data_IF_437864608830
#
_entry.id   IF_437864608830
#
_cell.length_a   1.000
_cell.length_b   1.000
_cell.length_c   1.000
_cell.angle_alpha   90.00
_cell.angle_beta   90.00
_cell.angle_gamma   90.00
#
_symmetry.space_group_name_H-M   'P 1'
#
loop_
_entity.id
_entity.type
_entity.pdbx_description
1 polymer ?
#
# COMPACT_ATOMS: atom_id res chain seq x y z
N UNK A 1 11.30 23.33 -3.30
CA UNK A 1 10.37 23.16 -3.13
C UNK A 1 9.45 23.13 -1.17
N UNK A 2 9.07 24.19 -1.12
CA UNK A 2 9.05 24.30 0.57
C UNK A 2 8.03 22.51 0.66
N UNK A 3 8.86 22.13 2.11
CA UNK A 3 7.58 21.11 2.35
C UNK A 3 7.80 20.03 2.29
N UNK A 4 9.05 19.58 1.03
CA UNK A 4 9.46 18.52 0.34
C UNK A 4 9.89 17.51 1.66
N UNK A 5 10.50 17.69 2.66
CA UNK A 5 10.93 17.12 3.78
C UNK A 5 9.62 16.72 4.82
N UNK A 6 8.45 17.18 4.30
CA UNK A 6 6.85 16.70 4.72
C UNK A 6 5.99 16.52 4.05
N UNK A 7 6.86 15.82 2.40
CA UNK A 7 5.95 15.26 2.31
C UNK A 7 5.65 14.08 2.40
N UNK A 8 4.08 13.69 2.70
CA UNK A 8 3.91 12.31 3.18
C UNK A 8 3.15 11.79 1.99
N UNK A 9 2.89 11.13 1.30
CA UNK A 9 2.11 9.89 0.82
C UNK A 9 1.20 8.97 0.97
N UNK A 10 0.06 9.17 0.98
CA UNK A 10 -0.91 8.71 1.74
C UNK A 10 -1.38 7.43 0.43
N UNK A 11 -2.62 8.46 -0.39
CA UNK A 11 -3.08 8.36 -1.25
C UNK A 11 -2.26 7.97 -2.94
N UNK A 12 -2.99 7.55 -3.78
CA UNK A 12 -2.44 8.07 -4.89
C UNK A 12 -2.57 9.40 -5.86
N UNK A 13 -1.72 9.90 -5.88
CA UNK A 13 -2.39 11.18 -7.04
C UNK A 13 -2.50 11.30 -8.39
N UNK A 14 -3.38 12.23 -8.63
CA UNK A 14 -4.22 11.88 -9.93
C UNK A 14 -3.51 11.40 -11.22
N UNK A 15 -2.47 11.80 -11.64
CA UNK A 15 -1.37 11.82 -12.87
C UNK A 15 -1.13 10.19 -12.78
N UNK A 16 -0.53 9.90 -11.45
CA UNK A 16 -0.01 8.94 -10.90
C UNK A 16 -0.99 7.63 -11.73
N UNK A 17 -2.12 7.70 -10.58
CA UNK A 17 -3.58 6.80 -10.76
C UNK A 17 -3.98 6.72 -12.44
N UNK A 18 -3.81 8.09 -13.38
CA UNK A 18 -4.08 7.89 -14.95
C UNK A 18 -2.94 6.66 -15.34
N UNK A 19 -1.48 7.33 -15.22
CA UNK A 19 -0.66 6.67 -15.52
C UNK A 19 -0.69 4.87 -15.45
N UNK A 20 -1.16 4.61 -14.07
CA UNK A 20 -1.32 3.30 -13.51
C UNK A 20 -2.59 2.52 -14.60
N UNK A 21 -3.96 3.67 -14.85
CA UNK A 21 -4.47 3.06 -15.87
C UNK A 21 -4.45 2.81 -17.26
N UNK A 22 -3.03 3.39 -17.81
CA UNK A 22 -2.43 3.35 -19.38
C UNK A 22 -2.08 2.36 -19.26
N UNK A 23 -1.23 1.60 -18.24
CA UNK A 23 -0.67 0.56 -18.37
C UNK A 23 -1.10 -0.99 -18.49
N UNK A 24 -0.70 -1.79 -19.08
CA UNK A 24 -1.41 -3.07 -19.43
C UNK A 24 -2.76 -3.46 -17.98
N UNK A 25 -3.50 -3.98 -18.53
CA UNK A 25 -5.00 -3.61 -17.18
C UNK A 25 -4.95 -5.47 -16.84
N UNK A 26 -4.59 -6.50 -18.25
CA UNK A 26 -4.85 -8.19 -18.28
C UNK A 26 -3.64 -8.59 -17.47
N UNK A 27 -2.93 -8.34 -17.28
CA UNK A 27 -1.32 -8.65 -16.60
C UNK A 27 -0.98 -8.81 -15.65
N UNK A 28 -0.58 -9.83 -14.61
CA UNK A 28 -0.85 -9.93 -13.14
C UNK A 28 0.29 -9.20 -12.64
N UNK A 29 0.56 -8.16 -11.83
CA UNK A 29 0.69 -7.63 -11.02
C UNK A 29 1.16 -7.49 -9.35
N UNK A 30 2.59 -7.24 -9.12
CA UNK A 30 2.90 -7.84 -7.87
C UNK A 30 3.40 -6.01 -7.05
N UNK A 31 2.71 -5.81 -6.32
CA UNK A 31 2.22 -4.28 -5.62
C UNK A 31 3.10 -4.34 -4.66
N UNK A 32 4.00 -3.89 -4.95
CA UNK A 32 5.58 -3.63 -3.19
C UNK A 32 4.94 -2.20 -2.45
N UNK A 33 4.41 -2.88 -1.71
CA UNK A 33 4.21 -1.69 -0.26
C UNK A 33 4.83 -1.27 1.22
N UNK A 34 5.38 0.05 0.91
CA UNK A 34 6.16 0.10 2.46
C UNK A 34 4.96 1.34 3.21
N UNK A 35 5.18 0.87 4.33
CA UNK A 35 3.92 1.46 5.12
C UNK A 35 4.76 1.45 6.38
N UNK A 36 4.44 3.05 7.11
CA UNK A 36 5.04 4.03 8.28
C UNK A 36 3.32 4.21 8.56
N UNK A 37 3.11 3.56 9.96
CA UNK A 37 1.70 4.09 10.97
C UNK A 37 1.99 5.44 11.64
N UNK A 38 0.94 6.48 11.65
CA UNK A 38 0.73 7.47 12.88
C UNK A 38 0.90 6.44 14.12
N UNK A 39 1.75 7.50 15.27
CA UNK A 39 1.24 6.82 16.39
C UNK A 39 0.28 6.96 16.73
N UNK A 40 -0.77 8.27 16.23
CA UNK A 40 -1.97 7.70 16.97
C UNK A 40 -2.47 8.19 15.31
N UNK A 41 -3.92 7.34 15.08
CA UNK A 41 -4.75 7.54 14.29
C UNK A 41 -5.40 8.78 13.96
N UNK A 42 -5.61 9.47 12.76
CA UNK A 42 -6.21 10.54 12.37
C UNK A 42 -7.18 10.62 11.77
N UNK A 43 -8.49 9.80 12.32
CA UNK A 43 -9.70 10.10 12.04
C UNK A 43 -10.56 11.15 11.83
N UNK A 44 -11.58 10.93 10.77
CA UNK A 44 -12.14 12.57 10.62
C UNK A 44 -13.30 13.02 11.96
N UNK A 45 -13.38 11.64 12.46
CA UNK A 45 -14.66 12.04 14.20
C UNK A 45 -13.79 11.90 15.23
N UNK A 46 -12.49 11.78 14.89
CA UNK A 46 -11.50 12.14 16.19
C UNK A 46 -11.75 10.91 17.37
N UNK A 47 -12.00 9.99 16.78
CA UNK A 47 -11.74 8.42 17.52
C UNK A 47 -10.35 7.83 18.03
N UNK A 48 -10.06 7.20 19.52
CA UNK A 48 -8.84 7.30 19.55
C UNK A 48 -9.01 5.71 19.22
N UNK A 49 -7.57 6.07 18.63
CA UNK A 49 -6.82 4.19 18.03
C UNK A 49 -5.42 4.43 17.78
N UNK A 50 -5.02 3.69 17.81
CA UNK A 50 -3.29 4.16 17.06
C UNK A 50 -3.14 3.23 15.82
N UNK A 51 -1.89 4.24 15.10
CA UNK A 51 -2.06 3.96 13.49
C UNK A 51 -2.63 2.50 13.43
N UNK A 52 -1.38 2.04 14.29
CA UNK A 52 -1.54 0.31 13.79
C UNK A 52 -3.02 -0.41 14.01
N UNK A 53 -3.50 -0.14 15.23
CA UNK A 53 -5.17 -0.62 14.58
C UNK A 53 -5.81 -0.03 13.99
N UNK A 54 -5.60 1.03 13.82
CA UNK A 54 -6.47 1.85 12.38
C UNK A 54 -6.02 0.53 10.73
N UNK A 55 -4.64 0.69 11.00
CA UNK A 55 -4.01 -0.14 9.99
C UNK A 55 -4.69 -1.55 9.80
N UNK A 56 -4.94 -2.35 11.16
CA UNK A 56 -5.64 -3.60 10.80
C UNK A 56 -7.13 -3.43 11.03
N UNK A 57 -7.19 -2.79 11.53
CA UNK A 57 -8.97 -2.41 10.73
C UNK A 57 -9.45 -2.68 9.25
N UNK A 58 -8.18 -1.66 8.53
CA UNK A 58 -8.30 -1.57 7.00
C UNK A 58 -8.27 -2.80 6.60
N UNK A 59 -7.16 -3.49 7.40
CA UNK A 59 -6.69 -4.87 6.81
C UNK A 59 -8.02 -6.09 6.93
N UNK A 60 -8.66 -5.78 8.00
CA UNK A 60 -10.24 -6.45 8.29
C UNK A 60 -11.22 -6.20 7.20
N UNK A 61 -11.19 -5.08 7.03
CA UNK A 61 -12.58 -4.77 6.19
C UNK A 61 -12.30 -4.19 4.74
N UNK A 62 -10.60 -4.27 4.01
CA UNK A 62 -10.81 -4.65 2.79
C UNK A 62 -10.08 -5.76 2.45
N UNK A 63 -10.06 -6.85 3.43
CA UNK A 63 -10.10 -8.30 3.05
C UNK A 63 -11.03 -9.08 2.24
N UNK A 64 -12.34 -8.73 2.83
CA UNK A 64 -13.33 -9.72 1.75
C UNK A 64 -13.01 -8.85 0.11
N UNK A 65 -12.89 -7.82 0.39
CA UNK A 65 -13.14 -7.18 -1.19
C UNK A 65 -11.53 -7.44 -1.99
N UNK A 66 -10.32 -7.62 -1.50
CA UNK A 66 -9.16 -7.78 -2.01
C UNK A 66 -9.36 -9.38 -2.13
N UNK A 67 -9.52 -10.68 -1.43
CA UNK A 67 -9.68 -11.77 -1.62
C UNK A 67 -10.63 -11.71 -2.87
N UNK A 68 -11.73 -11.31 -3.02
CA UNK A 68 -13.27 -11.61 -4.25
C UNK A 68 -12.15 -11.32 -4.91
N UNK A 69 -11.42 -10.27 -5.48
CA UNK A 69 -10.71 -10.01 -7.32
C UNK A 69 -9.59 -10.62 -7.11
N UNK A 70 -9.11 -11.61 -6.23
CA UNK A 70 -8.32 -12.35 -6.72
C UNK A 70 -6.67 -12.37 -5.53
N UNK A 71 -6.70 -11.13 -4.90
CA UNK A 71 -5.78 -11.01 -4.38
C UNK A 71 -5.05 -11.78 -3.42
N UNK A 72 -3.72 -11.52 -3.24
CA UNK A 72 -2.59 -12.38 -2.23
C UNK A 72 -1.70 -11.72 -1.51
N UNK A 73 -1.40 -11.80 -0.79
CA UNK A 73 -0.07 -11.66 -0.33
C UNK A 73 0.68 -12.13 -0.45
N UNK A 74 1.72 -12.05 -1.11
CA UNK A 74 2.98 -13.22 -1.45
C UNK A 74 4.35 -13.34 -0.80
N UNK A 75 3.97 -12.21 -0.22
CA UNK A 75 5.42 -11.85 0.80
C UNK A 75 5.48 -11.33 1.81
N UNK A 76 5.26 -10.98 2.78
CA UNK A 76 5.29 -9.95 4.27
C UNK A 76 6.60 -10.00 5.41
N UNK A 77 7.55 -8.89 5.54
CA UNK A 77 8.30 -9.05 6.09
C UNK A 77 7.91 -7.55 7.09
N UNK A 78 8.82 -7.81 8.51
CA UNK A 78 8.58 -6.91 9.68
C UNK A 78 10.18 -5.98 9.52
N UNK A 79 9.76 -4.94 8.93
CA UNK A 79 11.43 -4.20 8.80
C UNK A 79 12.18 -3.91 10.22
N UNK A 80 13.52 -4.12 10.50
CA UNK A 80 14.08 -3.92 11.24
C UNK A 80 15.28 -3.20 12.19
N UNK A 81 15.76 -2.65 10.89
CA UNK A 81 16.79 -1.83 10.58
C UNK A 81 17.13 -0.92 8.80
N UNK A 82 17.34 -0.66 8.77
CA UNK A 82 17.46 0.64 7.99
C UNK A 82 19.24 0.67 7.66
N UNK A 83 19.47 -0.76 7.10
CA UNK A 83 20.95 -1.06 6.50
C UNK A 83 21.15 0.18 5.94
N UNK A 84 20.94 0.41 4.57
CA UNK A 84 21.22 1.63 3.94
C UNK A 84 20.00 2.61 3.72
N UNK A 85 20.32 4.02 3.89
CA UNK A 85 19.08 4.88 3.19
C UNK A 85 18.98 5.66 4.72
N UNK A 86 18.07 7.00 4.88
CA UNK A 86 18.11 7.90 6.01
C UNK A 86 17.20 7.07 7.09
N UNK A 87 17.55 7.29 8.69
CA UNK A 87 16.86 6.88 9.53
C UNK A 87 15.71 7.30 9.85
N UNK A 88 15.36 8.80 8.93
CA UNK A 88 14.58 9.37 9.48
C UNK A 88 12.79 8.32 8.36
N UNK A 89 13.12 7.61 7.48
CA UNK A 89 12.30 6.95 6.76
C UNK A 89 12.44 5.69 6.61
N UNK A 90 11.51 5.06 7.96
CA UNK A 90 11.18 3.53 8.29
C UNK A 90 10.05 3.56 7.93
N UNK A 91 10.02 2.03 8.01
CA UNK A 91 8.66 1.70 8.08
C UNK A 91 8.48 0.49 8.50
N UNK A 92 7.02 0.48 9.15
CA UNK A 92 6.44 -0.15 9.89
C UNK A 92 6.02 -1.74 9.26
N UNK A 93 5.53 -1.90 8.32
CA UNK A 93 5.61 -3.14 7.48
C UNK A 93 5.50 -3.25 5.75
N UNK A 94 5.92 -3.76 4.93
CA UNK A 94 6.55 -4.24 3.96
C UNK A 94 5.93 -5.37 3.37
N UNK A 95 5.53 -4.96 2.12
CA UNK A 95 4.70 -6.48 1.92
C UNK A 95 4.90 -6.54 0.37
N UNK A 96 4.15 -7.57 -0.44
CA UNK A 96 3.97 -7.65 -1.43
C UNK A 96 2.69 -7.99 -1.96
N UNK A 97 1.63 -7.56 -2.90
CA UNK A 97 0.09 -8.13 -3.30
C UNK A 97 0.10 -8.20 -4.43
N UNK A 98 0.15 -9.57 -4.98
CA UNK A 98 -0.36 -10.17 -6.38
C UNK A 98 -1.49 -9.89 -6.03
N UNK A 99 -2.17 -8.83 -7.78
CA UNK A 99 -3.51 -9.45 -8.45
C UNK A 99 -2.99 -10.11 -9.32
N UNK A 100 -4.08 -11.03 -10.12
CA UNK A 100 -4.53 -11.82 -11.18
C UNK A 100 -4.24 -11.12 -12.34
N UNK A 101 -4.73 -9.62 -12.36
CA UNK A 101 -4.30 -8.30 -13.32
C UNK A 101 -4.50 -7.04 -12.73
N UNK A 102 -4.31 -6.35 -13.66
CA UNK A 102 -4.09 -4.75 -13.04
C UNK A 102 -5.34 -4.13 -12.68
N UNK A 103 -6.38 -4.79 -13.55
CA UNK A 103 -7.87 -4.49 -13.82
C UNK A 103 -8.29 -4.97 -12.43
N UNK A 104 -8.41 -6.27 -12.09
CA UNK A 104 -8.59 -6.48 -10.14
C UNK A 104 -8.10 -5.83 -9.51
N UNK A 105 -7.42 -4.97 -9.43
CA UNK A 105 -6.74 -3.62 -8.50
C UNK A 105 -7.46 -2.69 -8.67
N UNK A 106 -7.68 -2.70 -9.64
CA UNK A 106 -8.58 -1.50 -10.41
C UNK A 106 -10.28 -1.48 -9.50
N UNK A 107 -10.74 -2.94 -10.06
CA UNK A 107 -12.07 -3.02 -9.41
C UNK A 107 -12.09 -3.05 -7.81
N UNK A 108 -10.78 -3.49 -7.81
CA UNK A 108 -10.58 -3.20 -5.64
C UNK A 108 -10.92 -2.18 -5.16
N UNK A 109 -10.25 -1.09 -5.55
CA UNK A 109 -10.20 0.38 -5.28
C UNK A 109 -11.51 1.41 -5.58
N UNK A 110 -11.93 0.58 -6.94
CA UNK A 110 -13.63 1.50 -7.14
C UNK A 110 -14.74 1.26 -6.93
N UNK A 111 -14.33 -0.48 -5.65
CA UNK A 111 -15.69 -0.68 -5.09
C UNK A 111 -15.97 -0.30 -4.26
N UNK A 112 -17.12 0.21 -3.75
CA UNK A 112 -17.77 0.74 -2.42
C UNK A 112 -17.70 0.91 -1.52
N UNK A 113 -17.24 -0.74 -1.12
CA UNK A 113 -17.33 -1.15 0.32
C UNK A 113 -15.50 -1.14 0.37
N UNK A 114 -14.95 -1.02 -0.23
CA UNK A 114 -13.58 -0.86 -0.57
C UNK A 114 -13.24 0.77 -0.05
N UNK A 115 -14.04 1.08 -0.69
CA UNK A 115 -14.15 3.12 -0.48
C UNK A 115 -14.43 3.34 1.03
N UNK A 116 -15.33 2.58 2.06
CA UNK A 116 -15.39 2.48 3.09
C UNK A 116 -13.76 2.47 3.93
N UNK A 117 -13.39 1.33 3.79
CA UNK A 117 -12.41 0.55 4.45
C UNK A 117 -11.40 0.96 4.11
N UNK A 118 -10.74 1.93 3.03
CA UNK A 118 -9.75 2.63 2.88
C UNK A 118 -9.66 3.98 3.46
N UNK A 119 -10.47 4.43 4.31
CA UNK A 119 -10.67 5.61 5.32
C UNK A 119 -9.89 5.53 6.54
N UNK A 120 -9.85 3.91 7.10
CA UNK A 120 -8.83 3.45 8.11
C UNK A 120 -7.31 3.21 7.50
N UNK A 121 -6.92 2.65 6.57
CA UNK A 121 -6.07 3.06 6.11
C UNK A 121 -5.69 4.60 5.78
N UNK A 122 -6.24 5.32 5.18
CA UNK A 122 -6.28 7.23 5.22
C UNK A 122 -5.49 7.43 7.14
N UNK A 123 -6.40 7.16 7.42
CA UNK A 123 -5.91 7.75 9.36
C UNK A 123 -5.09 6.66 9.64
N UNK A 124 -4.66 5.80 9.10
CA UNK A 124 -3.42 4.77 9.92
C UNK A 124 -1.72 5.10 9.54
N UNK A 125 -2.27 5.90 8.37
CA UNK A 125 -1.03 5.50 7.17
C UNK A 125 -0.26 7.45 7.52
N UNK A 126 1.21 7.35 8.44
CA UNK A 126 1.95 8.58 7.94
C UNK A 126 2.34 8.90 6.78
N UNK A 127 3.01 7.66 5.75
CA UNK A 127 4.14 7.97 5.31
C UNK A 127 3.84 6.36 3.96
N UNK A 128 4.04 6.20 2.93
CA UNK A 128 3.99 5.02 2.70
C UNK A 128 4.42 4.83 0.73
N UNK A 129 4.58 3.87 0.34
CA UNK A 129 5.09 3.83 -1.29
C UNK A 129 4.33 2.85 -1.69
N UNK A 130 3.92 2.77 -2.92
CA UNK A 130 3.68 1.72 -3.41
C UNK A 130 3.65 1.67 -5.25
N UNK A 131 4.28 0.64 -5.58
CA UNK A 131 5.36 0.35 -6.69
C UNK A 131 4.18 -0.88 -7.30
N UNK A 132 3.72 -0.60 -8.77
CA UNK A 132 3.47 -1.72 -9.57
C UNK A 132 4.94 -2.06 -10.14
N UNK A 133 4.72 -3.78 -10.19
CA UNK A 133 6.01 -4.42 -10.59
C UNK A 133 5.34 -5.47 -11.34
N UNK A 134 6.03 -6.04 -12.29
CA UNK A 134 6.01 -6.93 -12.92
C UNK A 134 6.95 -8.12 -12.52
N UNK A 135 6.50 -9.26 -12.42
CA UNK A 135 7.18 -10.55 -11.70
C UNK A 135 8.21 -10.69 -13.24
N UNK A 136 9.38 -10.87 -12.53
CA UNK A 136 11.09 -11.15 -12.89
C UNK A 136 11.07 -12.40 -12.45
N UNK A 137 12.17 -13.52 -13.62
CA UNK A 137 12.91 -14.48 -12.76
C UNK A 137 13.49 -14.19 -11.40
N UNK A 138 13.48 -14.71 -10.42
CA UNK A 138 14.24 -14.54 -9.25
C UNK A 138 16.22 -14.51 -9.31
N UNK A 139 16.24 -15.72 -9.79
CA UNK A 139 17.60 -15.84 -10.26
C UNK A 139 18.36 -16.32 -9.14
N UNK A 140 19.71 -15.93 -8.92
CA UNK A 140 20.57 -16.53 -8.17
C UNK A 140 21.29 -15.60 -7.60
N UNK A 141 21.75 -14.58 -8.38
CA UNK A 141 22.73 -13.60 -8.09
C UNK A 141 21.66 -11.71 -8.37
N UNK A 142 22.54 -11.10 -7.79
CA UNK A 142 21.82 -9.82 -7.67
C UNK A 142 21.61 -9.38 -9.05
N UNK A 143 22.14 -9.67 -10.31
CA UNK A 143 21.69 -9.06 -11.66
C UNK A 143 21.30 -10.16 -12.64
N UNK A 144 20.23 -9.96 -13.72
CA UNK A 144 19.94 -10.98 -14.70
C UNK A 144 20.37 -10.54 -16.04
#
# INVERSE_FOLDING_TARGET
>A
RPGAAMCNYIDPERDQFEAFKKLPRDEAIMMLNLVRFRDNANYEDGRNATGAEAYAAYGRESGPIFRRVGGEIIWRGKPELMVIGPEDKHWDTIFVARYPTAGAFLEMVTDPDYRIAVKHRQAAVRDSRLIRTSESDTGNHFAD
#
